data_IF_628194271660
#
_entry.id   IF_628194271660
#
_cell.length_a   1.000
_cell.length_b   1.000
_cell.length_c   1.000
_cell.angle_alpha   90.00
_cell.angle_beta   90.00
_cell.angle_gamma   90.00
#
_symmetry.space_group_name_H-M   'P 1'
#
loop_
_entity.id
_entity.type
_entity.pdbx_description
1 polymer ?
#
# COMPACT_ATOMS: atom_id res chain seq x y z
N UNK A 1 -12.87 22.97 -13.44
CA UNK A 1 -13.86 23.51 -14.63
C UNK A 1 -14.24 22.18 -15.30
N UNK A 2 -14.08 21.05 -15.71
CA UNK A 2 -14.05 20.11 -16.27
C UNK A 2 -14.83 19.03 -15.30
N UNK A 3 -14.21 18.20 -14.26
CA UNK A 3 -15.00 17.41 -13.17
C UNK A 3 -14.66 16.63 -13.76
N UNK A 4 -13.37 15.75 -14.93
CA UNK A 4 -12.96 14.99 -15.04
C UNK A 4 -11.21 14.66 -14.57
N UNK A 5 -10.72 13.13 -14.29
CA UNK A 5 -9.22 12.97 -14.65
C UNK A 5 -8.41 13.94 -14.81
N UNK A 6 -7.20 14.48 -14.88
CA UNK A 6 -6.38 15.52 -15.81
C UNK A 6 -5.21 14.69 -15.16
N UNK A 7 -4.14 14.09 -16.21
CA UNK A 7 -3.18 13.75 -16.21
C UNK A 7 -2.10 14.66 -16.43
N UNK A 8 -2.30 15.66 -16.72
CA UNK A 8 -0.94 17.03 -16.48
C UNK A 8 -0.88 17.23 -14.60
N UNK A 9 -2.40 17.57 -14.15
CA UNK A 9 -2.40 17.75 -12.69
C UNK A 9 -1.85 16.85 -12.43
N UNK A 10 -2.09 15.66 -12.54
CA UNK A 10 -0.93 14.71 -11.64
C UNK A 10 0.40 14.14 -11.61
N UNK A 11 0.80 14.24 -12.66
CA UNK A 11 2.21 15.05 -13.29
C UNK A 11 3.27 15.60 -12.76
N UNK A 12 2.03 16.94 -12.78
CA UNK A 12 2.67 18.36 -12.59
C UNK A 12 3.53 18.53 -10.47
N UNK A 13 2.27 17.91 -10.05
CA UNK A 13 2.79 17.31 -8.81
C UNK A 13 3.58 16.54 -8.18
N UNK A 14 3.72 15.60 -8.56
CA UNK A 14 4.66 14.54 -8.42
C UNK A 14 5.84 14.73 -9.05
N UNK A 15 6.04 15.45 -10.25
CA UNK A 15 7.35 15.96 -10.44
C UNK A 15 8.15 16.87 -9.59
N UNK A 16 7.29 17.93 -9.32
CA UNK A 16 7.68 18.75 -8.34
C UNK A 16 7.72 18.37 -6.92
N UNK A 17 7.61 17.21 -6.36
CA UNK A 17 7.20 16.49 -5.19
C UNK A 17 8.40 15.48 -4.98
N UNK A 18 9.79 15.25 -5.47
CA UNK A 18 10.57 14.49 -5.36
C UNK A 18 10.50 13.12 -4.12
N UNK A 19 9.93 13.50 -2.95
CA UNK A 19 9.76 12.62 -1.68
C UNK A 19 8.59 11.63 -2.10
N UNK A 20 7.70 11.97 -3.08
CA UNK A 20 6.54 10.81 -3.65
C UNK A 20 7.15 9.48 -4.24
N UNK A 21 8.44 9.75 -5.00
CA UNK A 21 9.15 8.98 -6.04
C UNK A 21 8.88 7.25 -5.20
N UNK A 22 9.31 6.67 -4.03
CA UNK A 22 9.48 5.94 -3.33
C UNK A 22 7.45 5.48 -3.61
N UNK A 23 6.62 6.04 -2.94
CA UNK A 23 5.56 5.37 -3.41
C UNK A 23 4.54 5.81 -4.48
N UNK A 24 5.21 6.31 -5.72
CA UNK A 24 4.92 6.59 -6.93
C UNK A 24 5.27 4.81 -7.75
N UNK A 25 6.33 4.98 -7.38
CA UNK A 25 6.72 3.29 -7.75
C UNK A 25 6.31 2.02 -7.69
N UNK A 26 5.72 2.27 -6.01
CA UNK A 26 4.84 1.06 -5.76
C UNK A 26 3.25 1.34 -6.43
N UNK A 27 2.81 2.04 -6.58
CA UNK A 27 1.66 2.50 -6.99
C UNK A 27 1.41 2.23 -8.56
N UNK A 28 2.58 2.50 -9.59
CA UNK A 28 2.62 1.92 -10.80
C UNK A 28 2.70 0.54 -10.97
N UNK A 29 3.31 -0.44 -10.07
CA UNK A 29 3.61 -1.23 -10.43
C UNK A 29 1.89 -2.42 -9.86
N UNK A 30 2.07 -3.65 -10.45
CA UNK A 30 0.89 -4.76 -10.10
C UNK A 30 0.35 -4.50 -8.46
N UNK A 31 0.88 -4.16 -7.51
CA UNK A 31 0.13 -3.73 -6.33
C UNK A 31 -0.18 -2.52 -5.87
N UNK A 32 -0.42 -1.55 -6.94
CA UNK A 32 -1.63 -0.70 -7.44
C UNK A 32 -3.33 -0.95 -7.27
N UNK A 33 -2.86 -2.39 -8.63
CA UNK A 33 -4.12 -3.07 -8.43
C UNK A 33 -4.59 -4.62 -7.73
N UNK A 34 -4.64 -4.42 -6.75
CA UNK A 34 -5.04 -5.74 -5.80
C UNK A 34 -6.51 -6.47 -6.46
N UNK A 35 -6.30 -7.65 -5.93
CA UNK A 35 -7.26 -8.80 -6.63
C UNK A 35 -8.14 -9.11 -5.27
N UNK A 36 -8.71 -7.95 -5.44
CA UNK A 36 -9.42 -7.77 -4.25
C UNK A 36 -9.17 -7.53 -2.58
N UNK A 37 -9.80 -6.48 -1.84
CA UNK A 37 -8.96 -6.03 -0.44
C UNK A 37 -8.69 -7.33 0.41
N UNK A 38 -9.43 -7.92 0.39
CA UNK A 38 -9.07 -9.37 1.76
C UNK A 38 -7.41 -10.25 1.57
N UNK A 39 -7.46 -10.11 0.00
CA UNK A 39 -5.67 -10.39 -0.63
C UNK A 39 -4.27 -9.51 -0.36
N UNK A 40 -4.73 -8.35 0.28
CA UNK A 40 -3.47 -7.35 0.08
C UNK A 40 -2.81 -7.46 1.50
N UNK A 41 -1.54 -7.04 1.53
CA UNK A 41 -1.10 -6.54 2.57
C UNK A 41 -1.70 -5.38 3.26
N UNK A 42 -1.21 -5.26 5.16
CA UNK A 42 -1.39 -4.02 5.26
C UNK A 42 0.01 -3.06 6.16
N UNK A 43 -0.26 -1.83 6.30
CA UNK A 43 1.21 -1.36 6.86
C UNK A 43 0.91 -0.06 7.42
N UNK A 44 1.13 -0.46 8.66
CA UNK A 44 0.68 1.49 9.35
C UNK A 44 1.47 2.76 9.39
N UNK A 45 2.50 1.91 7.51
CA UNK A 45 3.38 3.62 6.92
C UNK A 45 3.98 4.09 8.11
N UNK A 46 3.10 5.11 8.66
CA UNK A 46 3.73 5.67 10.14
C UNK A 46 4.13 4.72 11.25
N UNK A 47 5.58 5.59 11.97
CA UNK A 47 5.94 4.87 13.24
C UNK A 47 5.13 5.47 14.21
N UNK A 48 4.25 4.49 15.14
CA UNK A 48 3.74 5.12 16.13
C UNK A 48 4.62 5.23 17.45
N UNK A 49 3.83 5.88 18.74
CA UNK A 49 4.88 6.73 19.70
C UNK A 49 4.18 5.68 21.14
N UNK A 50 4.64 4.07 21.14
CA UNK A 50 4.68 3.32 22.47
C UNK A 50 5.83 2.99 22.93
N UNK A 51 5.86 2.27 21.77
CA UNK A 51 8.22 2.43 21.81
C UNK A 51 8.03 2.70 19.50
N UNK A 52 8.70 3.02 18.97
CA UNK A 52 8.85 3.48 18.07
C UNK A 52 8.77 2.00 17.10
N UNK A 53 7.16 1.99 16.65
CA UNK A 53 6.61 0.91 16.14
C UNK A 53 6.02 0.70 15.12
N UNK A 54 6.29 -0.09 14.05
CA UNK A 54 5.45 -0.19 12.89
C UNK A 54 5.03 -1.50 12.32
N UNK A 55 3.63 -1.64 12.45
CA UNK A 55 2.93 -2.21 12.10
C UNK A 55 2.26 -3.37 10.82
N UNK A 56 2.59 -4.30 10.48
CA UNK A 56 2.38 -5.34 9.40
C UNK A 56 1.87 -5.84 9.32
N UNK A 57 0.70 -5.78 8.53
CA UNK A 57 -0.60 -7.39 8.31
C UNK A 57 -0.24 -7.99 7.06
N UNK A 58 0.20 -8.96 7.30
CA UNK A 58 0.94 -10.02 6.00
C UNK A 58 -0.13 -10.71 6.03
N UNK A 59 -0.77 -11.19 4.68
CA UNK A 59 -1.79 -11.94 4.14
C UNK A 59 -1.21 -13.31 4.09
N UNK A 60 -1.16 -14.42 4.80
CA UNK A 60 -1.01 -15.51 5.02
C UNK A 60 -0.75 -16.49 3.05
N UNK A 61 -1.67 -15.95 2.74
CA UNK A 61 -1.33 -16.93 1.18
C UNK A 61 -0.60 -16.09 0.41
N UNK A 62 -0.29 -14.56 0.47
CA UNK A 62 0.63 -13.73 0.00
C UNK A 62 -0.56 -12.16 -0.79
N UNK A 63 -0.04 -11.36 -0.99
CA UNK A 63 -0.63 -10.50 -1.73
C UNK A 63 -0.84 -11.14 -3.39
N UNK A 64 -2.39 -10.92 -3.59
CA UNK A 64 -2.58 -10.73 -4.59
C UNK A 64 -3.08 -9.65 -5.61
N UNK A 65 -2.53 -10.02 -7.08
CA UNK A 65 -2.38 -8.59 -7.66
C UNK A 65 -3.21 -8.77 -8.79
N UNK A 66 -3.81 -7.85 -9.99
CA UNK A 66 -4.08 -7.96 -10.91
C UNK A 66 -3.22 -7.29 -11.87
N UNK A 67 -2.80 -7.45 -13.18
CA UNK A 67 -2.03 -6.91 -14.03
C UNK A 67 -2.97 -5.91 -14.70
N UNK A 68 -2.47 -4.98 -15.43
CA UNK A 68 -3.43 -3.86 -16.18
C UNK A 68 -4.65 -4.04 -16.44
N UNK A 69 -4.25 -4.71 -17.71
CA UNK A 69 -5.03 -5.28 -18.41
C UNK A 69 -6.33 -6.33 -18.06
N UNK A 70 -5.93 -7.25 -17.30
CA UNK A 70 -7.10 -7.49 -15.58
C UNK A 70 -7.78 -6.48 -15.13
N UNK A 71 -7.67 -5.36 -14.47
CA UNK A 71 -7.74 -4.80 -14.07
C UNK A 71 -8.73 -3.92 -14.89
N UNK A 72 -8.44 -3.13 -15.82
CA UNK A 72 -9.13 -2.80 -17.10
C UNK A 72 -10.77 -2.99 -17.19
N UNK A 73 -9.74 -4.51 -17.75
CA UNK A 73 -11.47 -5.67 -18.23
C UNK A 73 -12.33 -5.73 -16.64
N UNK A 74 -12.08 -5.72 -15.65
CA UNK A 74 -12.74 -5.95 -14.78
C UNK A 74 -13.63 -4.47 -14.10
N UNK A 75 -12.88 -3.49 -14.21
CA UNK A 75 -13.76 -1.94 -13.93
C UNK A 75 -14.33 -2.19 -14.79
N UNK A 76 -14.83 -2.11 -16.21
CA UNK A 76 -15.75 -2.39 -16.94
C UNK A 76 -16.90 -3.72 -17.06
N UNK A 77 -16.28 -4.44 -16.68
CA UNK A 77 -17.68 -5.65 -16.43
C UNK A 77 -18.00 -6.03 -15.16
N UNK A 78 -17.35 -5.41 -13.60
CA UNK A 78 -17.35 -5.72 -12.25
C UNK A 78 -16.95 -4.91 -11.48
N UNK A 79 -17.50 -3.31 -11.78
CA UNK A 79 -16.68 -2.37 -10.82
C UNK A 79 -16.72 -2.61 -9.64
N UNK A 80 -17.45 -3.31 -8.76
CA UNK A 80 -17.48 -4.12 -7.24
C UNK A 80 -16.77 -5.35 -6.98
N UNK A 81 -15.88 -5.48 -8.27
CA UNK A 81 -15.15 -6.84 -8.23
C UNK A 81 -14.60 -6.50 -6.60
N UNK A 82 -13.60 -5.53 -6.28
CA UNK A 82 -13.47 -5.45 -5.37
C UNK A 82 -13.82 -5.37 -3.38
N UNK A 83 -15.14 -5.90 -3.95
CA UNK A 83 -15.46 -5.81 -2.29
C UNK A 83 -16.85 -6.61 -2.62
N UNK A 84 -16.55 -7.70 -3.57
CA UNK A 84 -17.65 -8.72 -3.84
C UNK A 84 -16.67 -9.90 -2.89
N UNK A 85 -17.31 -9.44 -1.80
CA UNK A 85 -16.80 -10.93 -1.55
C UNK A 85 -17.65 -12.38 -1.31
N UNK A 86 -17.01 -13.32 -1.57
CA UNK A 86 -17.77 -14.30 -1.34
C UNK A 86 -17.54 -15.12 -0.15
N UNK A 87 -17.51 -14.43 0.91
CA UNK A 87 -17.46 -14.91 2.33
C UNK A 87 -17.61 -15.70 2.65
N UNK A 88 -18.31 -17.19 1.88
CA UNK A 88 -17.96 -18.37 1.90
C UNK A 88 -16.79 -19.09 1.02
N UNK A 89 -16.48 -18.70 0.54
CA UNK A 89 -15.52 -19.59 -0.50
C UNK A 89 -14.40 -18.67 0.08
N UNK A 90 -14.07 -17.49 0.53
CA UNK A 90 -12.61 -17.10 0.83
C UNK A 90 -12.40 -16.86 2.52
N UNK A 91 -13.04 -18.24 3.28
CA UNK A 91 -13.03 -18.96 4.22
C UNK A 91 -11.30 -19.22 5.03
N UNK A 92 -9.92 -18.87 3.87
CA UNK A 92 -9.08 -19.07 3.71
C UNK A 92 -7.99 -17.56 3.87
N UNK A 93 -8.64 -16.55 4.00
CA UNK A 93 -7.80 -14.92 3.93
C UNK A 93 -7.51 -14.91 5.35
N UNK A 94 -6.38 -15.77 6.37
CA UNK A 94 -6.21 -15.32 7.36
C UNK A 94 -4.93 -14.42 7.05
N UNK A 95 -4.75 -13.34 7.90
CA UNK A 95 -3.28 -12.74 8.24
C UNK A 95 -2.27 -13.04 9.48
N UNK A 96 -1.44 -12.83 9.26
CA UNK A 96 -0.24 -12.10 10.65
C UNK A 96 0.19 -11.07 10.67
N UNK A 97 -0.28 -10.66 11.89
CA UNK A 97 0.41 -9.29 12.27
C UNK A 97 1.79 -9.27 12.90
N UNK A 98 2.95 -8.72 12.64
CA UNK A 98 4.28 -8.24 12.65
C UNK A 98 4.29 -7.09 13.56
N UNK A 99 5.05 -6.70 14.16
CA UNK A 99 5.32 -5.44 14.96
C UNK A 99 7.03 -5.24 14.44
N UNK A 100 7.27 -4.40 13.69
CA UNK A 100 9.20 -3.71 13.93
C UNK A 100 9.12 -2.57 15.10
N UNK A 101 9.95 -3.05 15.43
CA UNK A 101 10.30 -2.26 16.74
C UNK A 101 11.76 -1.25 16.63
N UNK A 102 12.10 0.09 17.04
CA UNK A 102 13.40 0.53 17.31
C UNK A 102 13.55 1.36 18.71
N UNK A 103 14.44 1.06 19.04
CA UNK A 103 14.97 1.87 20.46
C UNK A 103 15.14 3.50 20.00
N UNK A 104 14.92 4.41 21.31
CA UNK A 104 15.47 5.84 20.80
C UNK A 104 16.61 5.76 20.25
N UNK A 105 17.40 5.03 20.72
CA UNK A 105 19.04 4.99 20.66
C UNK A 105 19.86 4.65 19.01
N UNK A 106 18.68 3.44 18.53
CA UNK A 106 18.61 3.24 17.19
C UNK A 106 18.04 4.32 16.30
N UNK A 107 16.89 4.86 16.89
CA UNK A 107 16.15 5.99 16.00
C UNK A 107 17.15 7.31 15.71
N UNK A 108 17.83 7.60 16.83
CA UNK A 108 19.13 8.90 16.62
C UNK A 108 19.94 8.64 15.71
N UNK A 109 20.34 7.56 15.54
CA UNK A 109 21.55 6.40 14.43
C UNK A 109 21.18 6.40 13.23
N UNK A 110 19.70 6.21 13.00
CA UNK A 110 19.54 5.49 11.88
C UNK A 110 19.85 6.64 10.51
N UNK A 111 20.06 5.77 9.51
CA UNK A 111 20.98 6.58 8.73
C UNK A 111 19.33 7.28 7.69
N UNK A 112 18.13 7.35 8.04
CA UNK A 112 17.11 8.29 7.92
C UNK A 112 16.13 8.80 8.68
N UNK A 113 15.35 9.65 8.56
CA UNK A 113 14.18 10.36 10.04
C UNK A 113 13.33 9.16 9.79
N UNK A 114 13.13 8.53 11.11
CA UNK A 114 11.86 7.21 11.18
C UNK A 114 11.19 7.90 11.40
N UNK A 115 10.96 9.21 11.62
CA UNK A 115 9.36 9.32 11.21
C UNK A 115 8.98 9.91 10.03
N UNK A 116 9.85 9.69 9.04
CA UNK A 116 9.22 9.93 7.73
C UNK A 116 8.40 8.77 7.18
N UNK A 117 7.55 9.04 6.72
CA UNK A 117 6.74 8.10 5.87
C UNK A 117 6.65 7.89 4.40
N UNK A 118 7.31 8.38 3.59
CA UNK A 118 8.10 7.83 2.36
C UNK A 118 9.24 7.16 2.74
N UNK A 119 9.30 6.44 3.93
CA UNK A 119 10.38 5.35 4.33
C UNK A 119 9.82 4.01 4.97
N UNK A 120 10.23 3.03 4.27
CA UNK A 120 10.28 1.45 5.39
C UNK A 120 11.40 1.39 6.45
N UNK A 121 11.42 0.48 7.00
CA UNK A 121 12.65 -0.05 8.35
C UNK A 121 12.83 -1.51 8.00
N UNK A 122 14.02 -1.31 7.34
CA UNK A 122 14.93 -2.21 6.28
C UNK A 122 15.05 -4.14 7.55
#
# INVERSE_FOLDING_TARGET
>A
QTHLKDPDMFWDNLSQNPESSHQVMLLITDRGTPAGYHRTNAYSAHALKFAYVKIHDINDNGSKTLTAAEATRLWGEDPNFGIKKNLIKDMGSSHTVYIQTMTSEEAENFFYNILDVTKVWP
#
